data_IF_334214608718
#
_entry.id   IF_334214608718
#
_cell.length_a   1.000
_cell.length_b   1.000
_cell.length_c   1.000
_cell.angle_alpha   90.00
_cell.angle_beta   90.00
_cell.angle_gamma   90.00
#
_symmetry.space_group_name_H-M   'P 1'
#
loop_
_entity.id
_entity.type
_entity.pdbx_description
1 polymer ?
#
# COMPACT_ATOMS: atom_id res chain seq x y z
N UNK A 1 -15.00 -15.49 -24.69
CA UNK A 1 -13.32 -15.03 -23.62
C UNK A 1 -13.64 -13.18 -23.35
N UNK A 2 -13.94 -12.44 -23.98
CA UNK A 2 -14.13 -10.87 -24.14
C UNK A 2 -15.23 -10.69 -23.17
N UNK A 3 -16.08 -11.38 -23.10
CA UNK A 3 -17.30 -10.95 -22.44
C UNK A 3 -17.07 -11.71 -20.82
N UNK A 4 -16.29 -12.62 -20.55
CA UNK A 4 -16.26 -13.02 -19.32
C UNK A 4 -15.14 -11.84 -18.44
N UNK A 5 -14.03 -11.25 -18.95
CA UNK A 5 -13.04 -10.50 -18.78
C UNK A 5 -13.73 -8.79 -17.90
N UNK A 6 -15.01 -8.34 -18.78
CA UNK A 6 -15.39 -7.50 -18.00
C UNK A 6 -15.85 -7.60 -16.73
N UNK A 7 -16.85 -8.41 -16.49
CA UNK A 7 -17.32 -7.95 -15.01
C UNK A 7 -15.85 -8.78 -13.87
N UNK A 8 -15.24 -9.08 -14.69
CA UNK A 8 -14.08 -9.83 -13.65
C UNK A 8 -12.95 -8.68 -13.25
N UNK A 9 -13.35 -7.31 -13.95
CA UNK A 9 -12.16 -6.33 -14.10
C UNK A 9 -13.10 -5.44 -13.13
N UNK A 10 -14.71 -5.36 -13.38
CA UNK A 10 -14.97 -4.76 -12.69
C UNK A 10 -14.88 -4.50 -10.55
N UNK A 11 -15.27 -6.50 -10.86
CA UNK A 11 -14.98 -7.18 -9.53
C UNK A 11 -13.78 -7.07 -8.57
N UNK A 12 -12.35 -6.73 -9.44
CA UNK A 12 -11.24 -6.71 -8.90
C UNK A 12 -11.00 -5.29 -8.81
N UNK A 13 -11.37 -4.57 -9.43
CA UNK A 13 -11.65 -2.89 -9.11
C UNK A 13 -12.46 -2.12 -7.65
N UNK A 14 -13.48 -3.49 -7.63
CA UNK A 14 -14.50 -3.24 -6.33
C UNK A 14 -13.77 -3.67 -5.18
N UNK A 15 -12.82 -4.70 -5.02
CA UNK A 15 -12.18 -5.38 -4.14
C UNK A 15 -11.07 -4.18 -4.06
N UNK A 16 -10.40 -3.67 -4.86
CA UNK A 16 -9.44 -3.42 -4.99
C UNK A 16 -9.76 -1.76 -3.58
N UNK A 17 -10.78 -1.15 -3.74
CA UNK A 17 -11.15 0.21 -2.95
C UNK A 17 -11.65 -0.22 -1.93
N UNK A 18 -12.21 -1.91 -1.78
CA UNK A 18 -13.05 -2.64 -0.41
C UNK A 18 -11.54 -2.45 0.50
N UNK A 19 -10.89 -3.01 0.00
CA UNK A 19 -8.97 -3.66 0.94
C UNK A 19 -8.26 -2.31 0.96
N UNK A 20 -8.23 -1.03 -0.14
CA UNK A 20 -7.71 0.13 0.52
C UNK A 20 -8.51 0.84 1.74
N UNK A 21 -9.59 0.86 1.84
CA UNK A 21 -10.52 1.57 2.96
C UNK A 21 -10.16 0.44 3.94
N UNK A 22 -10.26 -0.66 4.18
CA UNK A 22 -9.83 -1.92 5.20
C UNK A 22 -8.60 -1.48 5.92
N UNK A 23 -8.08 -1.31 4.98
CA UNK A 23 -6.21 -1.34 5.21
C UNK A 23 -5.81 0.13 5.96
N UNK A 24 -6.57 1.17 5.74
CA UNK A 24 -6.88 2.44 6.33
C UNK A 24 -7.47 2.28 7.73
N UNK A 25 -8.77 1.71 8.07
CA UNK A 25 -9.50 1.51 8.81
C UNK A 25 -8.58 0.78 9.68
N UNK A 26 -8.01 -0.70 9.45
CA UNK A 26 -6.68 -1.38 10.46
C UNK A 26 -5.81 -0.49 11.19
N UNK A 27 -5.36 0.03 10.17
CA UNK A 27 -3.99 1.39 10.50
C UNK A 27 -4.64 1.83 11.14
N UNK A 28 -5.48 2.64 11.48
CA UNK A 28 -5.96 3.48 12.36
C UNK A 28 -6.10 3.16 14.11
N UNK A 29 -6.27 1.62 13.82
CA UNK A 29 -6.22 1.16 15.51
C UNK A 29 -5.38 0.15 15.35
N UNK A 30 -4.41 -0.28 14.44
CA UNK A 30 -3.04 -1.21 14.87
C UNK A 30 -1.94 -1.20 13.68
N UNK A 31 -0.86 -1.41 14.08
CA UNK A 31 0.29 -1.08 13.10
C UNK A 31 0.35 -2.91 12.36
N UNK A 32 -0.35 -2.93 11.28
CA UNK A 32 0.56 -4.47 10.80
C UNK A 32 1.50 -4.28 10.14
N UNK A 33 2.79 -5.14 10.39
CA UNK A 33 4.01 -5.66 10.22
C UNK A 33 4.42 -6.58 8.95
N UNK A 34 4.79 -6.82 8.25
CA UNK A 34 5.25 -7.88 7.45
C UNK A 34 6.54 -7.70 7.18
N UNK A 35 7.56 -8.60 7.85
CA UNK A 35 9.01 -8.71 7.56
C UNK A 35 9.85 -9.94 7.55
N UNK A 36 10.84 -9.17 6.24
CA UNK A 36 11.28 -10.80 5.42
C UNK A 36 12.67 -10.02 6.10
N UNK A 37 13.58 -11.55 6.38
CA UNK A 37 15.15 -11.05 6.50
C UNK A 37 15.88 -12.05 5.22
N UNK A 38 16.70 -11.58 4.47
CA UNK A 38 17.65 -12.19 3.78
C UNK A 38 18.77 -11.57 3.65
N UNK A 39 19.82 -12.51 4.11
CA UNK A 39 21.15 -12.06 4.69
C UNK A 39 21.23 -11.56 5.32
N UNK A 40 21.82 -9.98 4.89
CA UNK A 40 22.22 -8.87 5.66
C UNK A 40 21.22 -7.79 5.26
N UNK A 41 20.17 -7.99 4.67
CA UNK A 41 18.46 -7.36 4.04
C UNK A 41 17.68 -7.48 5.06
N UNK A 42 17.13 -6.52 5.74
CA UNK A 42 15.59 -6.65 5.87
C UNK A 42 14.72 -6.10 5.25
N UNK A 43 13.71 -6.79 4.52
CA UNK A 43 12.97 -6.13 3.83
C UNK A 43 11.35 -6.11 4.86
N UNK A 44 10.49 -4.75 4.74
CA UNK A 44 9.00 -4.90 5.48
C UNK A 44 8.28 -4.10 4.75
N UNK A 45 6.95 -4.60 4.69
CA UNK A 45 5.61 -4.25 4.38
C UNK A 45 4.92 -3.98 5.64
N UNK A 46 4.40 -2.67 5.38
CA UNK A 46 3.57 -2.24 7.22
C UNK A 46 2.56 -1.24 6.71
N UNK A 47 1.10 -1.59 7.03
CA UNK A 47 0.02 -0.86 7.28
C UNK A 47 0.06 -0.38 8.80
N UNK A 48 0.14 0.89 8.24
CA UNK A 48 0.00 2.29 9.52
C UNK A 48 -1.00 3.52 9.39
N UNK A 49 -0.83 4.03 10.75
CA UNK A 49 -2.04 4.85 10.67
C UNK A 49 -2.20 6.48 9.42
N UNK A 50 -1.24 6.15 8.62
CA UNK A 50 -0.84 7.21 7.75
C UNK A 50 -0.72 6.46 6.53
N UNK A 51 -0.49 5.63 6.36
CA UNK A 51 -0.25 4.66 4.93
C UNK A 51 0.27 2.93 4.88
N UNK A 52 1.08 2.88 3.56
CA UNK A 52 1.45 1.91 3.59
C UNK A 52 2.74 2.18 3.33
N UNK A 53 3.64 1.56 3.85
CA UNK A 53 5.23 1.60 3.99
C UNK A 53 6.07 0.28 3.86
N UNK A 54 6.74 0.85 2.74
CA UNK A 54 7.41 -0.14 1.89
C UNK A 54 9.35 -0.02 2.83
N UNK A 55 9.99 -1.09 2.86
CA UNK A 55 11.16 -0.48 3.28
C UNK A 55 12.31 -1.84 2.98
N UNK A 56 13.69 -1.38 3.36
CA UNK A 56 14.76 -2.49 3.18
C UNK A 56 15.60 -1.60 4.33
N UNK A 57 16.48 -2.17 5.10
CA UNK A 57 17.18 -1.82 5.80
C UNK A 57 18.38 -3.27 6.23
N UNK A 58 19.69 -2.88 6.36
CA UNK A 58 20.97 -3.99 6.26
C UNK A 58 21.02 -4.10 7.80
N UNK A 59 21.16 -5.29 8.35
CA UNK A 59 21.64 -5.79 9.65
C UNK A 59 22.83 -6.63 9.43
N UNK A 60 23.38 -7.20 10.35
CA UNK A 60 23.92 -7.96 10.57
C UNK A 60 23.66 -9.26 9.97
N UNK A 61 24.44 -10.39 9.19
CA UNK A 61 24.14 -11.50 8.51
C UNK A 61 23.20 -12.28 9.42
N UNK A 62 21.89 -12.51 8.46
CA UNK A 62 21.06 -13.77 9.60
C UNK A 62 20.22 -14.79 8.84
N UNK A 63 20.11 -15.70 9.50
CA UNK A 63 19.14 -17.00 8.30
C UNK A 63 18.09 -16.19 8.06
N UNK A 64 16.91 -16.79 6.82
CA UNK A 64 16.23 -16.05 6.27
C UNK A 64 14.85 -15.95 7.15
N UNK A 65 14.18 -15.12 7.66
CA UNK A 65 13.02 -15.35 8.58
C UNK A 65 11.82 -14.76 8.16
N UNK A 66 11.16 -15.02 7.93
CA UNK A 66 9.88 -14.39 7.98
C UNK A 66 8.66 -14.26 8.85
N UNK A 67 8.54 -13.01 9.39
CA UNK A 67 7.78 -12.78 10.62
C UNK A 67 6.54 -11.75 9.77
N UNK A 68 5.01 -12.04 10.39
CA UNK A 68 3.86 -10.94 10.79
C UNK A 68 3.74 -10.77 12.10
N UNK A 69 3.53 -9.49 12.33
CA UNK A 69 2.99 -9.11 13.82
C UNK A 69 2.03 -7.64 13.58
N UNK A 70 1.32 -7.61 14.39
CA UNK A 70 0.64 -6.62 15.15
C UNK A 70 0.91 -5.97 16.25
N UNK A 71 1.24 -4.55 16.00
CA UNK A 71 1.17 -3.90 17.09
C UNK A 71 0.86 -2.99 17.43
N UNK A 72 0.64 -2.30 18.72
CA UNK A 72 -0.42 -1.15 18.62
C UNK A 72 0.07 -0.08 18.08
N UNK A 73 -0.80 0.78 17.55
CA UNK A 73 -0.61 2.10 17.16
C UNK A 73 0.36 2.70 17.36
N UNK A 74 1.24 3.16 16.96
CA UNK A 74 2.75 4.14 17.38
C UNK A 74 1.54 5.50 16.97
N UNK A 75 1.33 6.25 18.06
CA UNK A 75 0.96 7.59 17.46
C UNK A 75 2.18 8.97 17.02
N UNK A 76 3.32 8.58 17.29
CA UNK A 76 4.76 9.24 17.15
C UNK A 76 5.41 8.63 15.93
N UNK A 77 4.67 8.11 14.81
CA UNK A 77 5.53 7.26 13.88
C UNK A 77 5.98 8.52 12.71
N UNK A 78 5.24 10.00 12.58
CA UNK A 78 5.84 10.50 12.17
C UNK A 78 6.79 11.55 11.86
N UNK A 79 7.67 11.34 13.49
CA UNK A 79 8.13 11.88 14.04
C UNK A 79 9.64 11.34 13.83
N UNK A 80 9.85 10.20 13.89
CA UNK A 80 10.99 9.24 13.89
C UNK A 80 11.75 9.40 12.24
N UNK A 81 11.31 9.74 11.42
CA UNK A 81 12.07 9.95 10.01
C UNK A 81 11.69 11.13 9.11
N UNK A 82 12.90 12.15 9.34
CA UNK A 82 12.83 13.09 8.19
C UNK A 82 12.58 12.83 6.85
N UNK A 83 11.68 12.41 6.94
CA UNK A 83 11.42 12.05 4.96
C UNK A 83 10.43 12.95 4.34
N UNK A 84 11.14 12.84 3.05
CA UNK A 84 11.36 13.79 1.58
C UNK A 84 9.85 13.45 1.58
N UNK A 85 9.03 14.67 0.55
CA UNK A 85 7.96 14.23 0.01
C UNK A 85 8.15 14.64 -1.62
N UNK A 86 7.75 13.25 -2.10
CA UNK A 86 8.23 13.55 -3.32
C UNK A 86 7.05 13.46 -4.27
N UNK A 87 6.21 13.24 -3.95
CA UNK A 87 4.65 14.09 -4.20
C UNK A 87 3.49 13.78 -3.30
N UNK A 88 2.39 14.51 -3.69
CA UNK A 88 1.41 14.55 -2.76
C UNK A 88 1.18 13.65 -2.31
N UNK A 89 1.21 12.89 -1.39
CA UNK A 89 0.71 11.45 -0.74
C UNK A 89 1.77 10.50 -0.86
N UNK A 90 2.97 10.79 -1.43
CA UNK A 90 4.23 9.73 -1.12
C UNK A 90 5.56 10.49 -1.05
N UNK A 91 5.95 9.52 0.25
CA UNK A 91 7.21 10.10 0.95
C UNK A 91 8.13 9.29 0.84
N UNK A 92 9.68 9.55 1.02
CA UNK A 92 10.24 8.56 1.03
C UNK A 92 11.62 9.20 1.92
N UNK A 93 12.04 8.16 2.82
CA UNK A 93 12.95 8.36 3.82
C UNK A 93 14.60 7.52 3.14
N UNK A 94 15.70 8.22 3.65
CA UNK A 94 17.03 7.52 3.60
C UNK A 94 17.97 7.67 4.65
N UNK A 95 18.84 6.96 4.78
CA UNK A 95 20.06 7.12 5.48
C UNK A 95 21.46 6.68 5.34
N UNK A 96 22.39 6.89 6.06
CA UNK A 96 24.01 6.94 5.36
C UNK A 96 24.07 5.26 5.75
N UNK A 97 23.37 4.58 6.38
CA UNK A 97 22.96 3.22 7.13
C UNK A 97 22.61 2.63 5.73
N UNK A 98 22.00 2.75 4.59
CA UNK A 98 21.27 2.03 3.65
C UNK A 98 19.69 1.89 4.52
N UNK A 99 19.35 2.62 5.20
CA UNK A 99 17.61 1.99 5.31
C UNK A 99 16.90 3.01 4.11
N UNK A 100 15.78 2.67 3.64
CA UNK A 100 15.53 2.95 2.30
C UNK A 100 13.59 2.88 3.14
N UNK A 101 13.01 4.08 3.18
CA UNK A 101 11.66 3.75 3.24
C UNK A 101 10.79 4.39 2.78
N UNK A 102 9.75 3.90 1.87
CA UNK A 102 8.84 4.49 0.88
C UNK A 102 7.17 4.19 1.55
N UNK A 103 6.63 5.49 1.87
CA UNK A 103 5.72 5.75 2.43
C UNK A 103 4.64 5.94 1.41
N UNK A 104 3.48 5.50 0.80
CA UNK A 104 2.12 5.85 -0.06
C UNK A 104 0.86 5.67 1.12
N UNK A 105 0.84 7.55 1.27
CA UNK A 105 -0.46 7.58 2.01
C UNK A 105 -1.89 6.61 2.22
N UNK A 106 -3.01 6.60 2.57
CA UNK A 106 -4.04 5.85 2.67
C UNK A 106 -5.05 6.87 1.35
N UNK A 107 -4.87 7.91 1.60
CA UNK A 107 -6.13 8.73 0.91
C UNK A 107 -6.07 8.65 -0.55
N UNK A 108 -4.17 8.77 -1.05
CA UNK A 108 -3.85 8.45 -2.22
C UNK A 108 -3.99 7.14 -2.91
N UNK A 109 -3.81 6.24 -2.02
CA UNK A 109 -4.32 5.12 -2.31
C UNK A 109 -6.17 4.89 -2.75
N UNK A 110 -6.81 5.10 -1.31
CA UNK A 110 -8.10 5.07 -1.81
C UNK A 110 -8.73 5.86 -3.57
N UNK A 111 -8.00 7.37 -3.54
CA UNK A 111 -8.13 8.04 -4.84
C UNK A 111 -7.98 7.53 -6.06
N UNK A 112 -6.61 7.22 -6.12
CA UNK A 112 -6.51 6.17 -7.38
C UNK A 112 -7.50 4.94 -7.39
N UNK A 113 -7.89 4.10 -6.92
CA UNK A 113 -8.36 2.65 -6.42
C UNK A 113 -10.26 3.42 -6.85
N UNK A 114 -10.66 4.57 -6.64
CA UNK A 114 -12.00 5.62 -6.76
C UNK A 114 -11.80 5.77 -8.06
N UNK A 115 -10.71 6.34 -8.83
CA UNK A 115 -10.23 6.65 -10.36
C UNK A 115 -10.78 5.26 -10.95
N UNK A 116 -10.11 4.65 -10.79
CA UNK A 116 -9.79 3.41 -11.61
C UNK A 116 -11.31 2.88 -11.81
N UNK A 117 -11.59 2.81 -10.57
CA UNK A 117 -13.12 2.05 -10.63
C UNK A 117 -14.00 2.88 -11.24
N UNK A 118 -13.86 4.30 -11.50
CA UNK A 118 -15.00 5.10 -12.02
C UNK A 118 -14.40 5.30 -13.71
N UNK A 119 -13.59 4.95 -14.02
CA UNK A 119 -13.11 5.13 -15.23
C UNK A 119 -13.53 3.86 -16.02
N UNK A 120 -13.08 2.71 -15.28
CA UNK A 120 -13.80 1.12 -15.56
C UNK A 120 -15.13 1.50 -16.30
N UNK A 121 -16.31 2.04 -15.13
CA UNK A 121 -17.65 2.58 -15.15
C UNK A 121 -17.81 3.04 -16.16
N UNK A 122 -16.91 4.16 -16.38
CA UNK A 122 -17.62 4.72 -17.54
C UNK A 122 -17.38 4.11 -18.82
N UNK A 123 -16.36 3.78 -18.72
CA UNK A 123 -15.78 3.08 -20.30
C UNK A 123 -16.65 2.04 -20.43
N UNK A 124 -17.14 1.00 -19.46
CA UNK A 124 -18.22 0.07 -19.14
C UNK A 124 -19.63 0.62 -19.75
N UNK A 125 -20.01 1.61 -19.32
CA UNK A 125 -21.23 2.20 -19.88
C UNK A 125 -21.20 2.88 -21.44
N UNK A 126 -20.25 3.25 -21.60
CA UNK A 126 -19.86 3.91 -23.40
C UNK A 126 -19.99 2.41 -24.24
N UNK A 127 -19.17 1.32 -23.88
CA UNK A 127 -19.58 0.39 -24.89
C UNK A 127 -20.92 -0.19 -24.48
N UNK A 128 -21.65 -0.18 -23.80
CA UNK A 128 -23.21 -0.28 -23.84
C UNK A 128 -23.93 0.17 -24.91
N UNK A 129 -23.71 1.87 -24.90
CA UNK A 129 -24.70 2.23 -25.74
C UNK A 129 -23.93 2.39 -27.17
N UNK A 130 -22.67 1.79 -27.34
CA UNK A 130 -22.71 1.59 -28.76
C UNK A 130 -23.04 0.43 -29.47
N UNK A 131 -23.16 -0.72 -28.62
CA UNK A 131 -23.64 -1.88 -28.87
C UNK A 131 -25.35 -2.02 -28.70
N UNK A 132 -26.28 -0.89 -28.66
CA UNK A 132 -27.28 -0.53 -28.64
C UNK A 132 -27.77 -0.08 -29.95
#
# INVERSE_FOLDING_TARGET
>A
MREMIKPALFYTAWLAVFFSVMAWVVGQCRLLNYEGTISSASVFCSVAATGYRFGVYYRAVRPPEWNISVDARMDNEEVLFDSVHLVPGVSAYWDVGGTWIFTVHHWLSITITILFFCTLRCVYRRHKIFLM
#
